data_IF_189522066221
#
_entry.id   IF_189522066221
#
_cell.length_a   1.000
_cell.length_b   1.000
_cell.length_c   1.000
_cell.angle_alpha   90.00
_cell.angle_beta   90.00
_cell.angle_gamma   90.00
#
_symmetry.space_group_name_H-M   'P 1'
#
loop_
_entity.id
_entity.type
_entity.pdbx_description
1 polymer ?
#
# COMPACT_ATOMS: atom_id res chain seq x y z
N UNK A 1 6.86 36.27 33.06
CA UNK A 1 6.04 34.63 32.47
C UNK A 1 4.91 35.35 32.17
N UNK A 2 4.21 34.66 30.69
CA UNK A 2 3.09 34.83 30.59
C UNK A 2 3.03 35.50 28.88
N UNK A 3 2.31 34.65 28.02
CA UNK A 3 2.02 33.26 27.95
C UNK A 3 1.80 32.87 26.43
N UNK A 4 2.72 31.93 26.00
CA UNK A 4 2.54 31.78 24.52
C UNK A 4 1.01 31.38 23.82
N UNK A 5 0.69 32.24 23.13
CA UNK A 5 -1.32 32.14 22.46
C UNK A 5 -0.52 30.94 21.39
N UNK A 6 -0.94 29.53 21.77
CA UNK A 6 -0.64 28.88 20.52
C UNK A 6 -2.05 28.97 19.60
N UNK A 7 -1.61 29.77 18.76
CA UNK A 7 -2.72 30.24 17.35
C UNK A 7 -2.84 29.02 16.75
N UNK A 8 -3.85 27.77 17.02
CA UNK A 8 -3.84 26.55 16.04
C UNK A 8 -4.60 27.47 15.24
N UNK A 9 -4.24 28.36 14.04
CA UNK A 9 -5.48 28.76 13.03
C UNK A 9 -6.20 27.78 12.24
N UNK A 10 -7.18 27.94 12.64
CA UNK A 10 -8.32 27.49 11.04
C UNK A 10 -7.69 28.45 10.62
N UNK A 11 -7.87 27.47 9.37
CA UNK A 11 -7.59 28.14 8.18
C UNK A 11 -8.77 28.39 7.72
N UNK A 12 -9.08 29.55 7.37
CA UNK A 12 -10.23 30.88 7.42
C UNK A 12 -10.50 30.30 5.65
N UNK A 13 -11.63 29.80 5.20
CA UNK A 13 -12.13 29.63 3.67
C UNK A 13 -11.14 30.19 2.42
N UNK A 14 -11.22 31.59 3.30
CA UNK A 14 -9.98 32.32 2.20
C UNK A 14 -8.56 31.69 1.87
N UNK A 15 -8.08 31.01 2.34
CA UNK A 15 -6.53 30.57 2.63
C UNK A 15 -7.07 29.40 1.59
N UNK A 16 -8.39 28.67 1.19
CA UNK A 16 -8.32 27.31 0.53
C UNK A 16 -8.92 28.24 -1.21
N UNK A 17 -9.27 28.92 -1.83
CA UNK A 17 -9.68 29.78 -2.76
C UNK A 17 -8.03 29.72 -4.10
N UNK A 18 -7.28 29.79 -3.69
CA UNK A 18 -6.31 29.62 -4.62
C UNK A 18 -6.42 27.96 -5.35
N UNK A 19 -6.86 27.80 -4.58
CA UNK A 19 -6.65 26.05 -4.25
C UNK A 19 -7.88 25.51 -5.39
N UNK A 20 -8.98 26.09 -4.68
CA UNK A 20 -10.37 26.06 -5.35
C UNK A 20 -10.53 26.36 -7.25
N UNK A 21 -9.67 27.51 -7.32
CA UNK A 21 -9.47 27.96 -8.61
C UNK A 21 -8.49 27.03 -9.35
N UNK A 22 -7.23 26.41 -9.09
CA UNK A 22 -6.67 25.58 -9.50
C UNK A 22 -7.11 24.28 -9.62
N UNK A 23 -8.08 23.71 -9.10
CA UNK A 23 -8.81 22.71 -9.23
C UNK A 23 -10.23 22.56 -10.06
N UNK A 24 -10.69 23.88 -10.69
CA UNK A 24 -11.53 24.69 -11.17
C UNK A 24 -11.85 23.97 -12.45
N UNK A 25 -13.36 23.74 -13.09
CA UNK A 25 -13.37 22.78 -14.35
C UNK A 25 -12.59 21.08 -14.30
N UNK A 26 -12.20 20.64 -13.14
CA UNK A 26 -11.95 19.17 -12.82
C UNK A 26 -12.84 18.77 -11.44
N UNK A 27 -12.54 17.19 -11.55
CA UNK A 27 -13.31 16.38 -10.59
C UNK A 27 -11.81 16.28 -10.06
N UNK A 28 -12.07 16.62 -8.72
CA UNK A 28 -11.13 16.85 -7.60
C UNK A 28 -10.16 15.39 -7.69
N UNK A 29 -11.05 14.24 -7.28
CA UNK A 29 -10.91 13.07 -7.17
C UNK A 29 -10.09 12.55 -8.58
N UNK A 30 -10.46 13.20 -9.34
CA UNK A 30 -9.59 12.18 -10.87
C UNK A 30 -8.06 13.60 -10.69
N UNK A 31 -8.36 14.72 -10.46
CA UNK A 31 -6.78 14.67 -9.96
C UNK A 31 -6.21 14.54 -9.53
N UNK A 32 -6.79 14.37 -7.77
CA UNK A 32 -6.09 13.42 -7.08
C UNK A 32 -5.11 11.99 -7.83
N UNK A 33 -6.11 11.51 -8.21
CA UNK A 33 -5.31 10.16 -8.81
C UNK A 33 -4.25 10.28 -9.68
N UNK A 34 -4.64 11.30 -10.83
CA UNK A 34 -3.58 11.49 -11.99
C UNK A 34 -2.34 12.07 -10.84
N UNK A 35 -2.28 13.28 -10.13
CA UNK A 35 -1.41 13.24 -9.22
C UNK A 35 -0.36 12.40 -8.62
N UNK A 36 -1.33 11.92 -7.86
CA UNK A 36 -0.87 9.88 -7.31
C UNK A 36 0.30 9.38 -8.44
N UNK A 37 -0.39 9.23 -9.71
CA UNK A 37 0.48 8.88 -10.75
C UNK A 37 1.58 9.21 -11.41
N UNK A 38 1.54 10.38 -11.48
CA UNK A 38 2.84 11.37 -11.82
C UNK A 38 3.40 11.39 -10.58
N UNK A 39 3.51 11.17 -9.55
CA UNK A 39 4.27 11.75 -8.56
C UNK A 39 5.02 10.15 -8.05
N UNK A 40 4.71 9.08 -8.56
CA UNK A 40 4.80 7.53 -8.52
C UNK A 40 5.56 7.36 -9.52
N UNK A 41 5.50 8.36 -10.57
CA UNK A 41 6.50 7.74 -12.01
C UNK A 41 7.95 9.19 -11.97
N UNK A 42 7.47 10.17 -11.57
CA UNK A 42 8.37 11.09 -12.00
C UNK A 42 9.66 11.09 -10.70
N UNK A 43 8.69 10.97 -9.30
CA UNK A 43 9.49 11.07 -8.47
C UNK A 43 9.55 9.93 -7.20
N UNK A 44 9.78 8.61 -7.49
CA UNK A 44 9.06 7.40 -6.27
C UNK A 44 9.40 7.74 -4.94
N UNK A 45 10.86 7.63 -4.63
CA UNK A 45 11.16 7.99 -3.71
C UNK A 45 10.75 8.64 -2.67
N UNK A 46 10.30 10.07 -3.11
CA UNK A 46 9.71 10.87 -2.37
C UNK A 46 8.45 10.91 -2.47
N UNK A 47 7.66 10.54 -3.17
CA UNK A 47 6.57 9.74 -3.17
C UNK A 47 5.89 8.64 -1.73
N UNK A 48 6.86 8.27 -1.73
CA UNK A 48 7.19 6.58 -0.78
C UNK A 48 7.30 7.67 0.87
N UNK A 49 8.21 8.66 0.95
CA UNK A 49 8.39 9.32 1.93
C UNK A 49 7.01 10.06 2.59
N UNK A 50 6.66 10.71 1.33
CA UNK A 50 5.53 11.86 2.16
C UNK A 50 4.02 11.08 1.97
N UNK A 51 3.73 9.62 1.24
CA UNK A 51 2.77 8.86 1.51
C UNK A 51 1.94 8.79 2.99
N UNK A 52 2.78 8.75 3.69
CA UNK A 52 2.53 8.44 4.92
C UNK A 52 1.83 9.28 5.52
N UNK A 53 2.38 10.35 5.42
CA UNK A 53 1.89 12.01 5.79
C UNK A 53 0.17 12.06 4.95
N UNK A 54 0.43 12.23 3.95
CA UNK A 54 -0.49 12.39 3.47
C UNK A 54 -2.02 11.44 3.87
N UNK A 55 -1.95 9.88 3.89
CA UNK A 55 -3.05 8.97 4.65
C UNK A 55 -2.90 9.58 5.75
N UNK A 56 -2.24 9.82 7.15
CA UNK A 56 -2.41 10.15 8.23
C UNK A 56 -3.57 11.76 8.03
N UNK A 57 -3.14 12.63 7.18
CA UNK A 57 -3.80 13.87 6.83
C UNK A 57 -5.30 13.25 6.27
N UNK A 58 -6.08 12.26 5.45
CA UNK A 58 -6.90 11.77 5.02
C UNK A 58 -7.79 11.20 6.42
N UNK A 59 -7.07 10.59 7.20
CA UNK A 59 -7.97 9.80 8.18
C UNK A 59 -8.30 10.96 9.87
N UNK A 60 -7.15 11.75 9.66
CA UNK A 60 -7.07 13.20 10.56
C UNK A 60 -8.29 14.06 10.37
N UNK A 61 -8.91 14.05 9.26
CA UNK A 61 -9.48 15.14 8.76
C UNK A 61 -10.52 14.73 9.11
N UNK A 62 -11.58 15.59 10.07
CA UNK A 62 -12.74 15.18 10.13
C UNK A 62 -13.81 15.59 9.14
N UNK A 63 -14.75 14.60 9.17
CA UNK A 63 -15.32 14.60 8.12
C UNK A 63 -16.51 15.73 8.76
N UNK A 64 -16.84 16.74 8.43
CA UNK A 64 -17.49 18.18 8.60
C UNK A 64 -19.24 16.89 8.36
N UNK A 65 -19.72 16.50 9.17
CA UNK A 65 -20.99 16.05 9.33
C UNK A 65 -22.04 17.23 9.60
N UNK A 66 -23.21 16.96 8.18
CA UNK A 66 -23.79 18.20 7.94
C UNK A 66 -24.88 18.17 9.36
N UNK A 67 -25.32 19.34 10.37
CA UNK A 67 -25.77 18.92 10.98
C UNK A 67 -27.58 19.68 10.75
N UNK A 68 -28.27 18.23 10.56
CA UNK A 68 -29.55 18.67 10.59
C UNK A 68 -30.32 19.52 11.51
N UNK A 69 -30.72 20.94 11.06
CA UNK A 69 -32.12 21.31 12.12
C UNK A 69 -31.12 22.80 12.12
N UNK A 70 -31.43 23.70 11.50
CA UNK A 70 -32.09 25.13 11.71
C UNK A 70 -33.44 25.02 10.64
N UNK A 71 -34.19 24.62 11.89
CA UNK A 71 -35.79 24.58 11.55
C UNK A 71 -36.37 25.75 12.84
N UNK A 72 -36.77 27.05 12.58
CA UNK A 72 -37.13 27.52 13.29
C UNK A 72 -38.77 27.51 14.26
N UNK A 73 -38.33 28.24 15.97
CA UNK A 73 -39.98 28.38 16.28
C UNK A 73 -40.70 27.78 16.49
N UNK A 74 -41.59 27.29 17.60
CA UNK A 74 -42.79 28.24 18.21
C UNK A 74 -42.65 27.83 19.86
N UNK A 75 -42.92 29.07 20.72
CA UNK A 75 -42.94 29.23 22.48
C UNK A 75 -43.69 28.15 23.04
N UNK A 76 -43.46 28.09 24.26
CA UNK A 76 -44.43 28.20 25.19
C UNK A 76 -44.40 27.47 26.86
N UNK A 77 -44.70 27.80 27.91
CA UNK A 77 -44.04 28.03 28.91
C UNK A 77 -44.44 26.63 30.33
N UNK A 78 -43.72 26.90 30.96
CA UNK A 78 -44.13 26.06 32.85
C UNK A 78 -42.96 25.65 33.20
N UNK A 79 -42.55 25.61 34.28
CA UNK A 79 -42.10 26.41 35.50
C UNK A 79 -41.73 25.43 36.95
N UNK A 80 -41.12 26.17 37.31
CA UNK A 80 -40.16 25.97 38.90
C UNK A 80 -39.63 24.73 39.47
N UNK A 81 -38.14 25.02 40.11
CA UNK A 81 -38.09 24.14 41.59
C UNK A 81 -36.73 23.43 41.35
N UNK A 82 -35.45 24.27 41.26
CA UNK A 82 -34.33 23.80 42.53
C UNK A 82 -34.42 22.58 43.74
N UNK A 83 -33.38 22.09 44.24
CA UNK A 83 -32.21 22.08 44.51
C UNK A 83 -31.41 20.80 44.37
N UNK A 84 -29.67 21.21 45.14
CA UNK A 84 -29.24 20.18 45.68
C UNK A 84 -29.00 19.07 45.89
N UNK A 85 -28.22 17.83 45.72
CA UNK A 85 -27.24 17.85 46.91
C UNK A 85 -26.79 16.58 46.29
N UNK A 86 -25.60 16.06 46.58
CA UNK A 86 -24.52 14.85 45.83
C UNK A 86 -24.48 13.35 46.63
N UNK A 87 -24.05 12.42 45.98
CA UNK A 87 -23.41 11.14 46.78
C UNK A 87 -22.96 10.39 45.91
N UNK A 88 -21.57 10.23 45.47
CA UNK A 88 -21.01 8.84 46.17
C UNK A 88 -21.29 7.35 45.29
N UNK A 89 -19.99 7.02 44.64
CA UNK A 89 -19.81 5.47 44.74
C UNK A 89 -18.65 5.63 44.01
N UNK A 90 -17.63 4.88 44.20
CA UNK A 90 -16.47 4.56 43.15
C UNK A 90 -16.69 3.61 42.44
N UNK A 91 -15.67 3.55 41.31
CA UNK A 91 -15.37 2.17 40.97
C UNK A 91 -14.08 2.87 39.74
N UNK A 92 -13.29 1.91 40.36
CA UNK A 92 -11.87 1.71 39.65
C UNK A 92 -12.31 0.11 39.38
N UNK A 93 -12.22 -0.05 38.41
CA UNK A 93 -11.48 -1.47 38.25
C UNK A 93 -10.59 -0.94 36.82
N UNK A 94 -8.58 -1.15 36.84
CA UNK A 94 -8.06 -1.67 36.02
C UNK A 94 -8.23 -2.94 35.28
N UNK A 95 -7.78 -3.41 34.02
CA UNK A 95 -7.51 -4.32 33.54
C UNK A 95 -8.60 -5.45 32.98
N UNK A 96 -8.41 -5.66 31.44
CA UNK A 96 -9.22 -6.67 30.66
C UNK A 96 -9.21 -5.92 29.08
N UNK A 97 -8.89 -5.33 28.50
CA UNK A 97 -7.97 -6.35 27.40
C UNK A 97 -9.39 -6.69 26.31
N UNK A 98 -8.68 -5.97 25.17
CA UNK A 98 -9.79 -6.66 23.79
C UNK A 98 -10.89 -6.63 23.17
N UNK A 99 -11.14 -5.85 22.33
CA UNK A 99 -11.79 -5.57 21.23
C UNK A 99 -11.87 -4.35 20.76
N UNK A 100 -10.76 -3.56 19.65
CA UNK A 100 -11.05 -2.83 18.49
C UNK A 100 -9.68 -2.40 17.62
N UNK A 101 -9.02 -3.33 17.88
CA UNK A 101 -7.86 -3.87 16.89
C UNK A 101 -8.80 -4.42 15.57
N UNK A 102 -9.73 -5.13 15.16
CA UNK A 102 -10.21 -5.95 14.33
C UNK A 102 -10.47 -5.01 12.80
N UNK A 103 -11.15 -3.24 12.69
CA UNK A 103 -11.32 -2.53 11.57
C UNK A 103 -10.87 -2.22 10.92
N UNK A 104 -9.20 -2.07 10.51
CA UNK A 104 -8.34 -1.10 9.70
C UNK A 104 -7.66 -2.03 8.64
N UNK A 105 -7.11 -2.97 8.89
CA UNK A 105 -6.02 -3.34 8.42
C UNK A 105 -7.11 -4.42 7.32
N UNK A 106 -7.95 -3.15 6.84
CA UNK A 106 -8.04 -3.77 4.90
C UNK A 106 -7.96 -3.07 4.18
N UNK A 107 -7.20 -3.08 2.97
CA UNK A 107 -7.07 -2.26 2.00
C UNK A 107 -6.87 -1.27 1.25
N UNK A 108 -5.09 -1.66 1.68
CA UNK A 108 -4.18 -1.33 0.25
C UNK A 108 -3.74 -2.41 -0.12
N UNK A 109 -5.37 -3.32 -1.09
CA UNK A 109 -4.96 -4.40 -1.89
C UNK A 109 -5.00 -4.00 -3.48
N UNK A 110 -3.80 -3.52 -3.67
CA UNK A 110 -3.73 -3.12 -5.09
C UNK A 110 -2.20 -2.97 -5.31
N UNK A 111 -1.88 -3.86 -4.53
CA UNK A 111 -0.24 -4.34 -4.93
C UNK A 111 0.01 -5.58 -5.07
N UNK A 112 -0.77 -6.17 -4.98
CA UNK A 112 -0.56 -8.41 -5.29
C UNK A 112 -0.01 -8.26 -6.99
N UNK A 113 -0.78 -7.80 -7.80
CA UNK A 113 -0.74 -7.54 -9.15
C UNK A 113 0.40 -7.15 -9.75
N UNK A 114 1.16 -6.22 -9.33
CA UNK A 114 2.83 -6.24 -9.71
C UNK A 114 3.76 -6.52 -8.92
N UNK A 115 3.38 -7.16 -7.49
CA UNK A 115 4.12 -7.69 -6.81
C UNK A 115 4.69 -9.01 -7.41
N UNK A 116 3.69 -10.03 -7.69
CA UNK A 116 3.81 -11.33 -8.19
C UNK A 116 4.71 -10.92 -9.50
N UNK A 117 4.22 -10.16 -10.68
CA UNK A 117 5.32 -10.53 -11.34
C UNK A 117 6.70 -9.70 -10.98
N UNK A 118 7.16 -8.96 -10.13
CA UNK A 118 8.25 -8.41 -9.26
C UNK A 118 8.82 -9.98 -8.90
N UNK A 119 8.14 -10.58 -7.94
CA UNK A 119 8.69 -11.78 -7.26
C UNK A 119 9.18 -13.20 -7.94
N UNK A 120 8.25 -13.01 -8.67
CA UNK A 120 8.23 -14.37 -10.33
C UNK A 120 9.93 -14.31 -10.74
N UNK A 121 9.62 -12.51 -11.32
CA UNK A 121 10.97 -12.09 -12.08
C UNK A 121 12.58 -12.19 -11.00
N UNK A 122 12.66 -11.94 -9.63
CA UNK A 122 13.42 -11.98 -8.53
C UNK A 122 13.72 -13.81 -8.30
N UNK A 123 13.15 -14.65 -8.44
CA UNK A 123 12.70 -16.05 -8.27
C UNK A 123 13.93 -16.42 -9.62
N UNK A 124 13.32 -16.41 -10.51
CA UNK A 124 13.83 -16.61 -11.95
C UNK A 124 15.27 -16.17 -12.02
N UNK A 125 15.50 -14.87 -11.69
CA UNK A 125 16.96 -14.45 -11.40
C UNK A 125 17.85 -15.12 -10.50
N UNK A 126 17.62 -15.55 -9.27
CA UNK A 126 18.17 -16.37 -8.50
C UNK A 126 18.69 -17.92 -9.63
N UNK A 127 17.67 -17.89 -9.77
CA UNK A 127 17.84 -19.45 -10.25
C UNK A 127 18.59 -19.13 -11.87
N UNK A 128 18.78 -18.40 -12.10
CA UNK A 128 19.17 -18.24 -13.07
C UNK A 128 20.85 -17.83 -12.69
N UNK A 129 21.38 -17.22 -11.76
CA UNK A 129 22.56 -16.75 -11.18
C UNK A 129 23.11 -18.79 -10.80
N UNK A 130 22.55 -19.24 -10.35
CA UNK A 130 22.69 -20.75 -10.27
C UNK A 130 23.28 -20.94 -11.39
N UNK A 131 22.00 -21.47 -12.15
CA UNK A 131 22.38 -21.81 -13.83
C UNK A 131 23.76 -21.19 -14.46
N UNK A 132 24.07 -20.01 -14.26
CA UNK A 132 25.37 -19.16 -14.58
C UNK A 132 26.54 -20.12 -14.44
N UNK A 133 26.44 -20.34 -12.80
CA UNK A 133 27.97 -21.50 -12.03
C UNK A 133 28.12 -22.82 -12.33
N UNK A 134 27.20 -23.33 -13.29
CA UNK A 134 26.97 -24.61 -13.62
C UNK A 134 27.77 -25.75 -13.56
N UNK A 135 29.19 -25.10 -13.37
CA UNK A 135 30.12 -25.81 -13.62
C UNK A 135 30.75 -25.68 -12.38
N UNK A 136 30.70 -25.21 -11.15
CA UNK A 136 30.50 -25.09 -9.48
C UNK A 136 29.32 -25.94 -9.24
N UNK A 137 28.14 -26.37 -9.52
CA UNK A 137 27.05 -27.25 -9.11
C UNK A 137 27.05 -28.12 -9.70
N UNK A 138 26.34 -28.98 -8.54
CA UNK A 138 26.39 -30.58 -8.94
C UNK A 138 25.02 -30.97 -9.52
N UNK A 139 25.14 -31.74 -11.17
CA UNK A 139 23.82 -32.13 -11.59
C UNK A 139 22.45 -31.97 -11.22
N UNK A 140 22.24 -32.94 -9.52
CA UNK A 140 21.46 -32.73 -9.03
C UNK A 140 20.61 -31.17 -8.78
N UNK A 141 21.53 -30.42 -8.29
CA UNK A 141 21.25 -28.95 -7.75
C UNK A 141 20.90 -28.34 -8.99
N UNK A 142 21.49 -28.35 -10.57
CA UNK A 142 21.04 -27.57 -11.82
C UNK A 142 19.71 -28.43 -11.95
N UNK A 143 19.30 -29.73 -12.00
CA UNK A 143 17.87 -30.52 -12.37
C UNK A 143 16.99 -29.76 -11.15
N UNK A 144 17.59 -29.50 -10.20
CA UNK A 144 16.41 -28.68 -9.09
C UNK A 144 16.00 -27.62 -9.70
N UNK A 145 16.94 -26.87 -9.81
CA UNK A 145 16.52 -25.60 -10.15
C UNK A 145 16.05 -25.34 -11.65
N UNK A 146 16.34 -26.28 -12.73
CA UNK A 146 15.59 -25.95 -13.91
C UNK A 146 14.03 -26.54 -13.87
N UNK A 147 13.61 -27.61 -12.85
CA UNK A 147 12.39 -28.33 -12.41
C UNK A 147 11.61 -27.08 -12.28
N UNK A 148 12.25 -26.29 -11.06
CA UNK A 148 11.74 -24.71 -10.45
C UNK A 148 11.32 -24.15 -11.16
N UNK A 149 12.55 -24.21 -12.53
CA UNK A 149 12.62 -22.69 -13.57
C UNK A 149 11.08 -23.53 -14.13
N UNK A 150 10.92 -25.12 -14.49
CA UNK A 150 9.97 -24.75 -15.49
C UNK A 150 8.27 -24.96 -14.55
N UNK A 151 8.40 -24.81 -12.74
CA UNK A 151 6.99 -24.80 -12.86
C UNK A 151 6.90 -23.35 -12.73
N UNK A 152 7.86 -22.30 -13.01
CA UNK A 152 7.47 -21.22 -13.23
C UNK A 152 6.65 -20.93 -14.59
N UNK A 153 5.39 -20.35 -14.30
CA UNK A 153 4.79 -19.73 -15.93
C UNK A 153 6.05 -18.61 -16.36
N UNK A 154 6.65 -19.62 -17.17
CA UNK A 154 7.56 -18.45 -18.09
C UNK A 154 6.39 -17.81 -19.35
N UNK A 155 6.68 -16.59 -19.28
CA UNK A 155 5.90 -15.86 -20.26
C UNK A 155 7.07 -15.35 -21.56
N UNK A 156 6.51 -14.75 -22.16
CA UNK A 156 7.57 -14.16 -23.49
C UNK A 156 8.31 -13.17 -22.55
N UNK A 157 7.70 -12.33 -21.66
CA UNK A 157 8.22 -11.32 -21.24
C UNK A 157 9.39 -11.76 -20.20
N UNK A 158 9.53 -12.56 -19.62
CA UNK A 158 9.93 -12.84 -18.48
C UNK A 158 11.42 -13.21 -18.82
N UNK A 159 10.89 -13.81 -19.60
CA UNK A 159 12.21 -14.64 -20.69
C UNK A 159 13.54 -13.69 -21.02
N UNK A 160 12.65 -12.68 -22.05
CA UNK A 160 13.41 -11.48 -22.26
C UNK A 160 14.09 -10.34 -21.26
N UNK A 161 13.08 -10.28 -20.62
CA UNK A 161 13.81 -9.37 -19.69
C UNK A 161 14.79 -9.92 -18.40
N UNK A 162 14.55 -11.10 -18.01
CA UNK A 162 15.36 -11.59 -16.79
C UNK A 162 16.69 -12.22 -17.69
N UNK A 163 16.53 -12.27 -19.75
CA UNK A 163 17.86 -13.14 -20.45
C UNK A 163 18.04 -14.26 -19.46
N UNK A 164 17.31 -15.31 -19.37
CA UNK A 164 17.99 -16.41 -18.77
C UNK A 164 17.43 -17.66 -20.30
N UNK A 165 16.68 -17.34 -21.03
CA UNK A 165 17.19 -18.21 -22.15
C UNK A 165 18.39 -18.43 -22.71
N UNK A 166 19.57 -17.64 -22.56
CA UNK A 166 20.47 -17.83 -22.62
C UNK A 166 21.51 -18.46 -22.05
N UNK A 167 20.73 -18.68 -20.70
CA UNK A 167 22.00 -19.47 -19.68
C UNK A 167 21.27 -20.84 -19.89
N UNK A 168 19.95 -21.01 -20.18
CA UNK A 168 19.13 -22.13 -20.52
C UNK A 168 19.75 -23.04 -21.81
N UNK A 169 20.20 -22.08 -23.14
CA UNK A 169 20.84 -22.30 -23.93
C UNK A 169 22.10 -23.20 -23.73
N UNK A 170 22.73 -22.55 -23.41
CA UNK A 170 24.36 -22.78 -22.83
C UNK A 170 24.34 -23.77 -22.00
N UNK A 171 23.41 -24.49 -21.18
CA UNK A 171 23.08 -25.81 -20.71
C UNK A 171 22.73 -27.04 -21.69
N UNK A 172 21.78 -26.92 -22.56
CA UNK A 172 21.56 -27.70 -23.56
C UNK A 172 23.05 -28.11 -23.98
N UNK A 173 24.25 -28.08 -24.03
CA UNK A 173 25.63 -28.74 -24.21
C UNK A 173 25.99 -29.38 -22.98
N UNK A 174 25.63 -29.52 -21.97
CA UNK A 174 26.14 -30.29 -20.71
C UNK A 174 25.87 -31.66 -20.75
N UNK A 175 26.60 -32.07 -19.79
CA UNK A 175 27.31 -33.96 -19.72
C UNK A 175 26.43 -35.03 -19.91
N UNK A 176 25.17 -34.41 -18.76
CA UNK A 176 24.24 -34.51 -18.36
C UNK A 176 23.14 -34.59 -19.66
N UNK A 177 22.80 -36.00 -19.69
CA UNK A 177 21.75 -36.10 -20.65
C UNK A 177 19.94 -35.40 -19.76
N UNK A 178 19.87 -36.24 -19.02
CA UNK A 178 18.47 -35.70 -18.70
C UNK A 178 18.51 -34.10 -17.95
N UNK A 179 19.35 -33.26 -18.20
CA UNK A 179 19.80 -31.85 -17.96
C UNK A 179 19.35 -31.16 -18.92
N UNK A 180 19.74 -31.96 -20.42
CA UNK A 180 19.72 -31.40 -21.65
C UNK A 180 18.48 -31.90 -21.98
N UNK A 181 17.80 -32.63 -21.77
CA UNK A 181 16.46 -33.04 -22.00
C UNK A 181 15.35 -32.20 -21.71
N UNK A 182 15.92 -31.36 -20.04
CA UNK A 182 14.86 -31.00 -19.52
C UNK A 182 15.13 -29.40 -19.86
N UNK A 183 15.98 -28.74 -20.44
CA UNK A 183 15.83 -27.81 -21.03
C UNK A 183 15.69 -27.41 -22.39
N UNK A 184 15.26 -29.01 -23.42
CA UNK A 184 14.38 -29.28 -24.42
C UNK A 184 13.70 -28.98 -24.19
N UNK A 185 13.08 -29.10 -23.07
CA UNK A 185 11.24 -29.00 -22.65
C UNK A 185 11.06 -27.70 -22.22
N UNK A 186 11.97 -26.68 -21.47
CA UNK A 186 11.77 -25.37 -20.77
C UNK A 186 11.98 -24.58 -22.66
N UNK A 187 12.53 -25.25 -23.44
CA UNK A 187 12.52 -24.40 -24.88
C UNK A 187 11.62 -24.26 -25.85
N UNK A 188 10.32 -24.99 -25.51
CA UNK A 188 8.81 -25.52 -26.12
C UNK A 188 7.95 -24.49 -25.77
#
# INVERSE_FOLDING_TARGET
MAGNSSQAGRMDDAGLEPWRRFFDGADIFTVLTHAILVAATDSPQEFKRRRDTIVEQIYSTPAVLPTPGTAAAVEGPSGAARRVSAENAGNKPTTTCQQEAATRRRRWVLDDEMKEASLENEEVLRIKDILLKHQEQSASFLLESLRRLQLMQLTVDVLENTKIEVVVAALAKHESHEIRDLVLDIAK
#
